data_IF_338250216855
#
_entry.id   IF_338250216855
#
_cell.length_a   1.000
_cell.length_b   1.000
_cell.length_c   1.000
_cell.angle_alpha   90.00
_cell.angle_beta   90.00
_cell.angle_gamma   90.00
#
_symmetry.space_group_name_H-M   'P 1'
#
loop_
_entity.id
_entity.type
_entity.pdbx_description
1 polymer ?
#
# COMPACT_ATOMS: atom_id res chain seq x y z
N UNK A 1 -1.66 28.66 11.81
CA UNK A 1 -1.71 26.97 12.35
C UNK A 1 -2.69 26.41 11.33
N UNK A 2 -1.78 25.70 10.56
CA UNK A 2 -2.30 25.06 9.73
C UNK A 2 -2.84 24.16 8.82
N UNK A 3 -4.37 23.82 8.68
CA UNK A 3 -5.48 22.60 9.22
C UNK A 3 -4.46 21.62 7.59
N UNK A 4 -3.71 22.37 6.62
CA UNK A 4 -3.83 21.30 5.50
C UNK A 4 -2.13 20.47 5.94
N UNK A 5 -1.58 19.79 6.57
CA UNK A 5 -0.90 18.85 6.34
C UNK A 5 -1.44 17.92 5.33
N UNK A 6 -0.24 17.74 4.32
CA UNK A 6 -0.44 16.80 3.19
C UNK A 6 -0.04 15.34 3.97
N UNK A 7 -1.01 14.03 3.53
CA UNK A 7 -0.86 12.55 3.98
C UNK A 7 0.20 12.18 3.27
N UNK A 8 1.04 11.28 4.20
CA UNK A 8 1.50 10.10 3.07
C UNK A 8 0.64 8.93 2.59
N UNK A 9 1.37 9.03 0.95
CA UNK A 9 0.74 7.60 0.67
C UNK A 9 2.15 6.33 0.54
N UNK A 10 0.97 5.00 1.51
CA UNK A 10 1.62 3.47 1.45
C UNK A 10 0.89 3.45 0.67
N UNK A 11 1.98 2.04 -0.24
CA UNK A 11 0.98 1.46 -1.33
C UNK A 11 1.93 0.04 -1.61
N UNK A 12 1.88 -1.25 -1.52
CA UNK A 12 2.35 -2.30 -1.66
C UNK A 12 2.77 -2.39 -3.14
N UNK A 13 3.31 -2.13 -4.27
CA UNK A 13 3.50 -2.31 -5.12
C UNK A 13 3.25 -3.91 -6.19
N UNK A 14 2.27 -3.80 -7.18
CA UNK A 14 2.07 -4.75 -8.38
C UNK A 14 2.91 -4.26 -9.68
N UNK A 15 2.64 -5.22 -10.66
CA UNK A 15 3.06 -4.90 -12.19
C UNK A 15 2.18 -3.87 -12.86
N UNK A 16 1.57 -3.40 -12.54
CA UNK A 16 0.07 -3.05 -13.20
C UNK A 16 0.60 -1.01 -12.43
N UNK A 17 1.47 -0.52 -13.15
CA UNK A 17 1.47 1.41 -12.93
C UNK A 17 0.53 1.87 -13.03
N UNK A 18 -0.25 1.75 -14.19
CA UNK A 18 -1.11 2.46 -13.84
C UNK A 18 -2.38 3.08 -12.57
N UNK A 19 -2.13 1.92 -12.11
CA UNK A 19 -3.30 1.27 -10.72
C UNK A 19 -2.78 2.62 -9.60
N UNK A 20 -1.27 2.57 -9.33
CA UNK A 20 -0.56 3.78 -8.77
C UNK A 20 -1.18 5.47 -9.27
N UNK A 21 -0.70 5.32 -10.69
CA UNK A 21 -0.63 6.56 -11.45
C UNK A 21 -2.36 7.30 -10.95
N UNK A 22 -2.80 6.29 -11.32
CA UNK A 22 -4.34 6.89 -11.22
C UNK A 22 -4.93 7.38 -9.85
N UNK A 23 -4.29 6.24 -8.59
CA UNK A 23 -4.43 7.09 -7.47
C UNK A 23 -3.67 8.62 -6.98
N UNK A 24 -2.36 8.67 -7.65
CA UNK A 24 -1.41 9.79 -7.83
C UNK A 24 -2.52 10.96 -8.46
N UNK A 25 -3.14 10.83 -9.43
CA UNK A 25 -3.34 11.56 -10.19
C UNK A 25 -4.94 11.91 -10.21
N UNK A 26 -5.55 11.16 -9.10
CA UNK A 26 -7.18 11.23 -9.21
C UNK A 26 -7.50 12.10 -8.27
N UNK A 27 -7.15 13.36 -7.80
CA UNK A 27 -7.04 14.48 -6.98
C UNK A 27 -7.40 15.53 -7.97
N UNK A 28 -8.60 16.11 -7.19
CA UNK A 28 -9.53 17.59 -7.05
C UNK A 28 -8.18 18.46 -5.97
N UNK A 29 -6.93 17.88 -6.23
CA UNK A 29 -5.92 19.13 -5.67
C UNK A 29 -5.36 19.07 -4.49
N UNK A 30 -5.24 17.43 -3.94
CA UNK A 30 -4.58 17.18 -2.69
C UNK A 30 -3.37 16.68 -3.25
N UNK A 31 -2.09 17.52 -3.11
CA UNK A 31 -0.92 16.73 -2.95
C UNK A 31 -0.27 16.00 -2.16
N UNK A 32 0.41 14.90 -2.20
CA UNK A 32 0.79 14.22 -0.97
C UNK A 32 1.68 14.61 -0.59
N UNK A 33 2.09 14.43 0.82
CA UNK A 33 3.63 14.83 0.67
C UNK A 33 5.40 14.09 0.98
N UNK A 34 4.61 12.50 0.87
CA UNK A 34 5.66 11.66 0.45
C UNK A 34 4.63 10.31 0.07
N UNK A 35 5.52 9.87 -0.74
CA UNK A 35 5.22 8.54 -1.55
C UNK A 35 6.20 7.31 -1.24
N UNK A 36 5.47 6.05 -0.41
CA UNK A 36 6.06 4.90 -0.06
C UNK A 36 5.77 3.93 -0.92
N UNK A 37 6.54 3.81 -1.56
CA UNK A 37 5.74 2.14 -2.93
C UNK A 37 6.72 0.79 -1.61
N UNK A 38 5.83 -0.31 -1.43
CA UNK A 38 6.44 -0.92 -0.56
C UNK A 38 6.58 -2.48 -1.90
N UNK A 39 7.88 -2.95 -1.95
CA UNK A 39 8.47 -4.08 -2.99
C UNK A 39 8.28 -5.11 -2.36
N UNK A 40 7.40 -6.02 -2.54
CA UNK A 40 7.18 -7.33 -2.24
C UNK A 40 7.84 -8.20 -2.33
N UNK A 41 8.62 -9.13 -1.23
CA UNK A 41 9.85 -9.92 -1.05
C UNK A 41 9.41 -11.09 -0.15
N UNK A 42 9.73 -12.15 -0.54
CA UNK A 42 10.34 -12.80 -1.82
C UNK A 42 9.15 -12.58 -2.74
N UNK A 43 9.33 -12.56 -4.44
CA UNK A 43 8.62 -12.23 -5.70
C UNK A 43 7.73 -13.51 -5.56
N UNK A 44 6.34 -13.82 -6.26
CA UNK A 44 6.24 -15.01 -6.76
C UNK A 44 7.24 -15.99 -7.62
N UNK A 45 7.47 -15.11 -8.55
CA UNK A 45 8.24 -15.86 -9.20
C UNK A 45 10.43 -14.57 -9.30
N UNK A 46 11.05 -15.73 -9.27
CA UNK A 46 12.42 -14.98 -9.25
C UNK A 46 12.40 -13.27 -10.12
N UNK A 47 13.14 -12.48 -9.82
CA UNK A 47 12.77 -11.12 -11.18
C UNK A 47 11.95 -10.31 -11.18
N UNK A 48 10.49 -10.66 -10.48
CA UNK A 48 9.37 -10.08 -10.82
C UNK A 48 9.25 -8.66 -9.66
N UNK A 49 10.19 -8.98 -8.10
CA UNK A 49 10.35 -7.58 -7.78
C UNK A 49 11.10 -6.36 -8.64
N UNK A 50 12.02 -6.59 -9.56
CA UNK A 50 12.66 -6.43 -10.43
C UNK A 50 11.17 -5.27 -11.44
N UNK A 51 10.54 -6.02 -11.80
CA UNK A 51 9.63 -5.79 -12.98
C UNK A 51 8.70 -4.84 -12.13
N UNK A 52 8.54 -4.99 -10.62
CA UNK A 52 7.36 -4.15 -9.51
C UNK A 52 8.40 -2.75 -9.86
N UNK A 53 9.39 -3.15 -9.62
CA UNK A 53 9.97 -1.67 -9.29
C UNK A 53 9.86 -1.08 -10.88
N UNK A 54 10.57 -1.44 -11.52
CA UNK A 54 10.71 -1.10 -13.21
C UNK A 54 9.61 -0.08 -13.71
N UNK A 55 8.09 -0.75 -13.50
CA UNK A 55 6.70 -0.84 -13.99
C UNK A 55 6.61 0.77 -13.25
N UNK A 56 6.47 0.59 -11.99
CA UNK A 56 6.53 1.67 -11.01
C UNK A 56 7.36 2.33 -10.92
N UNK A 57 8.64 2.97 -11.17
CA UNK A 57 9.27 3.62 -11.57
C UNK A 57 9.36 5.21 -11.68
N UNK A 58 8.74 5.31 -12.83
CA UNK A 58 8.14 6.59 -13.34
C UNK A 58 7.21 7.54 -12.38
N UNK A 59 6.55 6.72 -11.38
CA UNK A 59 5.96 7.71 -10.12
C UNK A 59 6.42 7.92 -9.05
N UNK A 60 8.00 7.70 -8.68
CA UNK A 60 9.02 8.30 -8.17
C UNK A 60 10.11 9.61 -8.52
N UNK A 61 9.65 10.32 -9.19
CA UNK A 61 10.88 11.16 -9.99
C UNK A 61 9.90 12.30 -9.74
N UNK A 62 10.98 13.02 -8.68
CA UNK A 62 11.02 14.71 -8.40
C UNK A 62 10.15 15.39 -8.07
N UNK A 63 8.66 15.17 -8.15
CA UNK A 63 7.76 16.33 -6.95
C UNK A 63 7.72 15.93 -5.40
N UNK A 64 7.69 14.38 -4.91
CA UNK A 64 7.54 14.38 -3.62
C UNK A 64 8.59 13.69 -3.04
N UNK A 65 8.49 13.35 -1.58
CA UNK A 65 9.62 13.20 -1.07
C UNK A 65 8.94 11.17 -0.92
N UNK A 66 9.95 11.11 -2.16
CA UNK A 66 9.59 9.14 -2.67
C UNK A 66 10.64 8.23 -2.03
N UNK A 67 10.14 7.00 -1.61
CA UNK A 67 10.86 6.01 -0.83
C UNK A 67 10.46 4.91 -1.34
N UNK A 68 11.34 3.67 -1.41
CA UNK A 68 10.82 2.21 -2.00
C UNK A 68 11.43 1.57 -0.52
N UNK A 69 10.28 0.63 0.16
CA UNK A 69 10.82 0.18 1.22
C UNK A 69 10.38 -1.63 0.72
N UNK A 70 11.37 -2.23 2.14
CA UNK A 70 10.64 -3.99 1.68
C UNK A 70 9.87 -4.30 2.50
N UNK A 71 8.68 -5.15 2.03
CA UNK A 71 7.88 -5.62 2.39
C UNK A 71 8.04 -7.73 2.73
N UNK A 72 6.83 -7.74 3.46
CA UNK A 72 6.66 -9.74 3.14
C UNK A 72 5.62 -9.36 1.55
N UNK A 73 5.90 -10.37 1.00
CA UNK A 73 4.89 -10.98 0.19
C UNK A 73 3.59 -11.47 0.54
N UNK A 74 4.00 -12.59 1.95
CA UNK A 74 3.44 -13.67 2.32
C UNK A 74 3.26 -13.60 3.33
N UNK A 75 3.64 -12.48 4.46
CA UNK A 75 3.11 -12.34 5.73
C UNK A 75 2.35 -11.27 5.68
N UNK A 76 1.68 -11.26 6.12
CA UNK A 76 0.41 -10.19 6.26
C UNK A 76 0.93 -9.77 7.91
N UNK A 77 1.42 -9.83 8.77
CA UNK A 77 2.05 -9.89 10.24
C UNK A 77 2.66 -9.06 9.81
N UNK A 78 4.14 -9.33 9.57
CA UNK A 78 5.39 -8.37 9.43
C UNK A 78 4.45 -7.75 8.34
N UNK A 79 3.85 -7.07 7.54
CA UNK A 79 3.17 -5.90 6.89
C UNK A 79 2.05 -5.08 7.34
N UNK A 80 1.67 -5.97 8.58
CA UNK A 80 1.05 -4.93 9.07
C UNK A 80 1.91 -4.28 10.43
N UNK A 81 3.54 -4.72 10.95
CA UNK A 81 4.15 -4.52 11.50
C UNK A 81 5.03 -3.34 10.82
N UNK A 82 5.47 -3.24 9.43
CA UNK A 82 5.21 -2.38 9.15
C UNK A 82 4.75 -0.89 9.16
N UNK A 83 3.34 -1.21 8.59
CA UNK A 83 2.33 -0.53 8.42
C UNK A 83 2.22 0.55 9.92
N UNK A 84 2.58 -0.04 11.10
CA UNK A 84 2.61 0.49 12.27
C UNK A 84 3.90 1.39 12.54
N UNK A 85 4.48 0.71 12.30
CA UNK A 85 6.37 1.64 12.01
C UNK A 85 6.45 3.31 10.93
N UNK A 86 5.37 2.62 10.22
CA UNK A 86 5.19 3.98 9.22
C UNK A 86 4.24 4.89 9.91
N UNK A 87 2.85 4.24 10.44
CA UNK A 87 1.95 5.36 10.94
C UNK A 87 2.76 6.05 12.56
N UNK A 88 3.62 5.94 12.84
CA UNK A 88 4.30 6.60 13.93
C UNK A 88 5.25 7.35 13.41
N UNK A 89 5.39 7.57 11.97
CA UNK A 89 7.01 8.30 11.15
C UNK A 89 5.13 9.66 10.36
N UNK A 90 4.23 9.43 10.50
CA UNK A 90 3.43 10.16 9.97
C UNK A 90 2.01 10.55 10.43
N UNK A 91 1.98 12.18 10.52
CA UNK A 91 0.94 12.61 11.17
C UNK A 91 -0.74 11.73 10.27
N UNK A 92 -0.49 11.86 9.07
CA UNK A 92 -1.81 11.30 8.19
C UNK A 92 -1.19 10.38 7.34
N UNK A 93 -1.56 9.05 7.33
CA UNK A 93 -1.60 8.46 5.93
C UNK A 93 -2.52 7.64 5.40
N UNK A 94 -2.55 7.53 4.36
CA UNK A 94 -3.31 6.86 3.13
C UNK A 94 -2.85 5.66 2.64
N UNK A 95 -3.45 4.36 2.99
CA UNK A 95 -3.02 3.29 2.41
C UNK A 95 -3.82 2.91 1.00
N UNK A 96 -2.83 2.62 0.10
CA UNK A 96 -3.33 1.87 -1.16
C UNK A 96 -3.27 0.69 -1.64
N UNK A 97 -3.70 0.31 -1.33
CA UNK A 97 -4.17 -1.56 -1.24
C UNK A 97 -3.68 -2.26 -2.36
N UNK A 98 -3.06 -1.90 -3.24
CA UNK A 98 -2.51 -2.11 -4.95
C UNK A 98 -2.07 -3.54 -5.14
N UNK A 99 -1.07 -3.82 -4.06
CA UNK A 99 -0.15 -5.06 -3.79
C UNK A 99 -0.59 -6.36 -4.49
N UNK A 100 -0.30 -7.58 -3.22
CA UNK A 100 -0.92 -8.65 -3.21
C UNK A 100 -1.95 -9.07 -2.15
N UNK A 101 -2.71 -10.32 -2.49
CA UNK A 101 -3.82 -10.23 -1.67
C UNK A 101 -3.85 -9.99 -0.24
N UNK A 102 -2.66 -10.80 0.68
CA UNK A 102 -1.86 -10.74 1.94
C UNK A 102 -1.86 -9.09 1.96
N UNK A 103 -0.92 -8.66 1.06
CA UNK A 103 -0.66 -7.34 1.59
C UNK A 103 -2.19 -6.18 1.63
N UNK A 104 -3.07 -6.76 1.16
CA UNK A 104 -4.33 -6.20 1.47
C UNK A 104 -5.08 -6.35 2.88
N UNK A 105 -5.10 -7.84 2.85
CA UNK A 105 -5.37 -8.43 4.39
C UNK A 105 -4.73 -7.04 5.39
N UNK A 106 -3.46 -7.68 5.14
CA UNK A 106 -2.62 -7.15 6.29
C UNK A 106 -3.10 -5.36 6.24
N UNK A 107 -3.32 -4.74 5.37
CA UNK A 107 -3.98 -2.96 5.33
C UNK A 107 -5.36 -3.08 5.80
N UNK A 108 -6.34 -3.99 5.55
CA UNK A 108 -8.17 -4.27 6.13
C UNK A 108 -7.79 -4.36 7.55
N UNK A 109 -6.98 -5.00 7.61
CA UNK A 109 -7.19 -6.10 9.07
C UNK A 109 -6.28 -4.78 10.51
N UNK A 110 -5.56 -3.69 9.54
CA UNK A 110 -4.05 -2.60 10.29
C UNK A 110 -5.48 -1.38 10.77
N UNK A 111 -6.50 -1.31 9.42
CA UNK A 111 -7.69 -0.03 9.40
C UNK A 111 -8.26 -0.37 10.36
N UNK A 112 -8.93 -1.94 10.85
CA UNK A 112 -9.70 -2.32 11.41
C UNK A 112 -9.13 -2.13 13.20
N UNK A 113 -8.16 -2.64 13.23
CA UNK A 113 -7.63 -2.59 14.74
C UNK A 113 -7.36 -0.79 15.09
N UNK A 114 -7.08 0.06 14.08
CA UNK A 114 -6.82 1.85 14.30
C UNK A 114 -7.59 2.44 14.47
N UNK A 115 -8.61 2.29 13.29
CA UNK A 115 -9.52 3.35 13.20
C UNK A 115 -9.74 4.05 14.17
N UNK A 116 -10.57 3.54 15.65
CA UNK A 116 -10.75 4.20 17.11
C UNK A 116 -9.48 5.54 17.38
N UNK A 117 -8.63 5.45 16.72
CA UNK A 117 -7.17 6.13 16.93
C UNK A 117 -7.02 6.99 16.22
N UNK A 118 -7.86 7.06 15.25
CA UNK A 118 -7.79 8.42 14.71
C UNK A 118 -8.54 10.32 15.39
N UNK A 119 -7.59 10.74 15.15
CA UNK A 119 -7.84 12.26 15.28
C UNK A 119 -7.81 13.09 14.79
N UNK A 120 -7.75 14.57 14.55
CA UNK A 120 -7.81 15.93 14.23
C UNK A 120 -6.67 15.57 13.28
N UNK A 121 -5.37 15.41 14.21
CA UNK A 121 -3.71 15.48 13.71
C UNK A 121 -3.25 14.14 13.19
N UNK A 122 -3.78 12.96 14.38
CA UNK A 122 -3.65 11.75 13.42
C UNK A 122 -4.21 11.26 13.10
N UNK A 123 -4.15 10.75 11.90
CA UNK A 123 -5.08 9.43 11.27
C UNK A 123 -4.95 8.64 10.26
N UNK A 124 -5.32 7.81 10.40
CA UNK A 124 -5.11 6.40 8.81
C UNK A 124 -6.61 6.26 8.02
N UNK A 125 -6.02 6.73 6.44
CA UNK A 125 -7.38 6.02 5.78
C UNK A 125 -6.70 4.80 4.49
N UNK A 126 -7.64 4.54 3.69
CA UNK A 126 -7.45 4.08 2.53
C UNK A 126 -7.96 4.71 1.44
N UNK A 127 -7.54 4.27 0.58
CA UNK A 127 -7.55 4.55 -0.95
C UNK A 127 -7.97 3.21 -1.83
N UNK A 128 -8.53 3.54 -2.34
CA UNK A 128 -9.03 2.10 -3.38
C UNK A 128 -9.15 2.56 -4.91
N UNK A 129 -8.55 1.37 -5.90
CA UNK A 129 -8.39 2.46 -7.05
C UNK A 129 -9.69 1.05 -8.05
N UNK A 130 -10.53 0.50 -7.38
CA UNK A 130 -11.70 -0.58 -8.19
C UNK A 130 -11.56 -0.94 -9.83
N UNK A 131 -10.54 -1.93 -9.49
CA UNK A 131 -9.60 -2.44 -11.02
C UNK A 131 -11.26 -3.63 -11.98
N UNK A 132 -10.62 -3.48 -12.89
CA UNK A 132 -11.93 -3.71 -13.93
C UNK A 132 -10.65 -5.07 -13.85
N UNK A 133 -11.41 -6.25 -13.89
CA UNK A 133 -10.67 -7.74 -13.77
C UNK A 133 -10.40 -7.48 -15.26
N UNK A 134 -8.87 -8.14 -15.48
CA UNK A 134 -8.95 -8.70 -16.83
C UNK A 134 -8.78 -9.88 -17.13
N UNK A 135 -9.05 -10.09 -19.06
CA UNK A 135 -9.81 -11.11 -18.90
C UNK A 135 -8.94 -12.56 -19.55
N UNK A 136 -7.52 -12.30 -19.00
CA UNK A 136 -6.72 -13.36 -18.97
C UNK A 136 -5.74 -13.70 -17.47
N UNK A 137 -6.68 -14.22 -16.61
CA UNK A 137 -6.42 -14.24 -15.47
C UNK A 137 -5.79 -15.73 -15.49
N UNK A 138 -4.88 -16.28 -14.46
CA UNK A 138 -4.53 -17.62 -14.24
C UNK A 138 -5.80 -18.53 -13.98
N UNK A 139 -5.54 -19.93 -14.50
CA UNK A 139 -6.33 -20.68 -14.33
C UNK A 139 -6.16 -21.85 -13.46
N UNK A 140 -6.67 -22.51 -12.46
CA UNK A 140 -6.70 -23.40 -11.53
C UNK A 140 -6.44 -22.63 -10.40
N UNK A 141 -5.99 -23.86 -9.51
CA UNK A 141 -5.63 -23.68 -8.12
C UNK A 141 -4.07 -23.42 -7.66
N UNK A 142 -3.84 -22.46 -7.49
CA UNK A 142 -2.74 -21.85 -7.29
C UNK A 142 -2.36 -22.88 -5.54
N UNK A 143 -0.64 -21.93 -5.04
CA UNK A 143 -0.48 -22.29 -3.42
C UNK A 143 -1.44 -21.46 -2.47
N UNK A 144 -2.41 -22.34 -1.84
CA UNK A 144 -3.25 -21.83 -0.48
C UNK A 144 -2.22 -21.69 0.29
N UNK A 145 -2.78 -19.69 1.15
CA UNK A 145 -2.13 -19.74 2.54
C UNK A 145 -3.06 -19.31 3.54
N UNK A 146 -2.88 -19.99 4.68
CA UNK A 146 -3.46 -20.18 5.68
C UNK A 146 -3.46 -19.53 7.08
N UNK A 147 -3.85 -18.06 7.12
CA UNK A 147 -3.71 -17.36 8.32
C UNK A 147 -4.25 -17.38 9.95
N UNK A 148 -3.95 -17.50 10.97
CA UNK A 148 -4.94 -17.10 12.12
C UNK A 148 -4.52 -15.68 12.14
N UNK A 149 -5.69 -14.90 12.57
CA UNK A 149 -5.57 -13.25 12.55
C UNK A 149 -6.66 -13.15 13.02
N UNK A 150 -6.28 -11.87 14.61
CA UNK A 150 -7.57 -11.50 15.62
C UNK A 150 -7.66 -9.93 14.79
N UNK A 151 -8.73 -9.78 15.29
CA UNK A 151 -8.91 -8.33 15.13
C UNK A 151 -9.43 -8.19 16.54
N UNK A 152 -8.80 -6.98 17.20
CA UNK A 152 -8.92 -7.07 18.82
C UNK A 152 -10.32 -5.65 18.72
N UNK A 153 -11.10 -5.47 18.17
CA UNK A 153 -12.43 -4.68 18.10
C UNK A 153 -12.49 -4.02 19.90
#
# INVERSE_FOLDING_TARGET
MNLDEKAAIVAPLGFEPMRLGQLLNSDDGREYSSITGLIAIPAYKVGWENRSIKSNLRHFKKTHQCSLSLCSSLNPYALYQKIDELWDAYEKIILAPLGTKPSTIAISLFLINNFKKNTRKKNISAVYDFPVKSIDRSLGIGKIHLYSMYSTI
#
